data_IF_129623862527
#
_entry.id   IF_129623862527
#
_cell.length_a   1.000
_cell.length_b   1.000
_cell.length_c   1.000
_cell.angle_alpha   90.00
_cell.angle_beta   90.00
_cell.angle_gamma   90.00
#
_symmetry.space_group_name_H-M   'P 1'
#
loop_
_entity.id
_entity.type
_entity.pdbx_description
1 polymer ?
#
# COMPACT_ATOMS: atom_id res chain seq x y z
N UNK A 1 -7.21 -60.40 4.93
CA UNK A 1 -7.24 -58.81 5.45
C UNK A 1 -5.98 -58.71 6.52
N UNK A 2 -5.52 -57.52 5.98
CA UNK A 2 -3.95 -56.99 6.60
C UNK A 2 -4.45 -56.24 7.76
N UNK A 3 -4.24 -56.75 9.10
CA UNK A 3 -4.10 -56.02 10.64
C UNK A 3 -3.44 -54.65 10.86
N UNK A 4 -2.20 -54.98 9.75
CA UNK A 4 -1.32 -53.48 9.50
C UNK A 4 -2.17 -52.25 9.56
N UNK A 5 -3.38 -52.43 8.84
CA UNK A 5 -3.87 -50.99 7.97
C UNK A 5 -4.19 -50.24 9.15
N UNK A 6 -4.93 -50.79 10.38
CA UNK A 6 -6.23 -49.90 11.36
C UNK A 6 -5.43 -49.60 12.68
N UNK A 7 -5.00 -47.91 12.79
CA UNK A 7 -4.76 -47.43 14.37
C UNK A 7 -5.24 -47.98 15.22
N UNK A 8 -4.28 -48.95 16.28
CA UNK A 8 -4.66 -49.08 17.85
C UNK A 8 -5.62 -50.74 17.44
N UNK A 9 -5.23 -51.45 16.34
CA UNK A 9 -5.10 -52.71 16.81
C UNK A 9 -4.14 -53.98 17.10
N UNK A 10 -3.11 -52.97 17.07
CA UNK A 10 -1.65 -53.79 17.55
C UNK A 10 -1.75 -53.54 19.03
N UNK A 11 -1.30 -55.18 19.73
CA UNK A 11 -0.80 -55.18 21.09
C UNK A 11 0.15 -54.40 21.40
N UNK A 12 0.86 -53.57 20.82
CA UNK A 12 2.08 -52.44 21.05
C UNK A 12 1.53 -51.08 21.85
N UNK A 13 2.13 -51.17 23.25
CA UNK A 13 2.17 -49.97 24.19
C UNK A 13 2.45 -48.29 23.31
N UNK A 14 1.56 -48.29 22.79
CA UNK A 14 2.15 -46.64 22.15
C UNK A 14 2.38 -45.64 23.44
N UNK A 15 1.84 -45.88 24.38
CA UNK A 15 1.49 -44.46 25.40
C UNK A 15 2.61 -44.14 25.99
N UNK A 16 3.62 -42.71 25.59
CA UNK A 16 3.97 -42.12 26.18
C UNK A 16 4.49 -42.45 28.08
N UNK A 17 5.92 -42.74 27.77
CA UNK A 17 6.11 -43.17 29.50
C UNK A 17 6.02 -41.97 30.19
N UNK A 18 5.67 -41.82 31.38
CA UNK A 18 5.82 -40.68 32.25
C UNK A 18 7.20 -40.90 32.99
N UNK A 19 7.68 -39.61 32.95
CA UNK A 19 9.03 -39.24 33.09
C UNK A 19 9.01 -39.60 34.63
N UNK A 20 10.10 -40.39 35.33
CA UNK A 20 10.57 -40.74 36.38
C UNK A 20 10.47 -39.04 37.52
N UNK A 21 10.38 -39.13 38.59
CA UNK A 21 10.73 -38.42 39.22
C UNK A 21 12.18 -38.58 39.94
N UNK A 22 12.70 -37.43 40.29
CA UNK A 22 14.40 -37.46 41.02
C UNK A 22 14.02 -38.33 42.29
N UNK A 23 15.02 -38.68 42.86
CA UNK A 23 15.38 -39.23 43.74
C UNK A 23 15.61 -38.61 45.01
N UNK A 24 16.10 -38.77 46.33
CA UNK A 24 16.12 -37.70 47.11
C UNK A 24 17.69 -37.60 47.18
N UNK A 25 18.76 -38.00 47.29
CA UNK A 25 19.99 -37.36 46.77
C UNK A 25 19.80 -36.69 45.70
N UNK A 26 19.42 -36.76 44.10
CA UNK A 26 19.43 -35.81 43.39
C UNK A 26 18.45 -34.64 43.76
N UNK A 27 18.08 -34.34 44.18
CA UNK A 27 17.11 -33.65 44.96
C UNK A 27 18.19 -32.77 45.85
N UNK A 28 18.80 -33.52 46.77
CA UNK A 28 19.46 -32.44 47.65
C UNK A 28 20.74 -31.45 46.28
N UNK A 29 21.42 -32.65 45.62
CA UNK A 29 22.12 -31.95 44.47
C UNK A 29 21.53 -31.21 43.84
N UNK A 30 20.64 -30.92 43.53
CA UNK A 30 19.69 -29.95 42.69
C UNK A 30 19.33 -28.94 43.65
N UNK A 31 19.24 -28.83 44.79
CA UNK A 31 18.97 -27.82 45.79
C UNK A 31 20.28 -26.99 45.85
N UNK A 32 21.55 -27.78 46.18
CA UNK A 32 22.76 -27.04 45.88
C UNK A 32 23.38 -26.36 44.55
N UNK A 33 23.20 -27.13 43.48
CA UNK A 33 23.27 -26.88 42.22
C UNK A 33 22.44 -25.57 42.02
N UNK A 34 20.67 -25.48 42.42
CA UNK A 34 20.06 -24.37 41.62
C UNK A 34 20.92 -23.10 43.04
N UNK A 35 20.96 -23.01 44.37
CA UNK A 35 21.38 -21.95 45.04
C UNK A 35 22.92 -21.56 44.13
N UNK A 36 23.87 -22.40 44.12
CA UNK A 36 24.65 -21.62 43.23
C UNK A 36 24.72 -21.08 41.67
N UNK A 37 23.69 -21.58 41.11
CA UNK A 37 22.88 -21.13 39.77
C UNK A 37 22.13 -19.52 40.22
N UNK A 38 21.44 -19.74 41.33
CA UNK A 38 20.64 -18.52 41.51
C UNK A 38 22.27 -17.18 42.32
N UNK A 39 23.08 -17.93 42.76
CA UNK A 39 24.09 -17.06 43.39
C UNK A 39 24.63 -16.25 42.05
N UNK A 40 25.38 -16.91 40.75
CA UNK A 40 26.05 -16.57 39.44
C UNK A 40 24.97 -15.45 38.96
N UNK A 41 23.40 -15.58 39.08
CA UNK A 41 22.54 -15.01 38.37
C UNK A 41 22.31 -13.58 38.94
N UNK A 42 22.55 -13.32 40.00
CA UNK A 42 22.45 -12.36 41.13
C UNK A 42 24.15 -11.77 40.52
N UNK A 43 25.05 -12.08 40.82
CA UNK A 43 26.16 -12.06 40.59
C UNK A 43 26.24 -10.71 38.74
N UNK A 44 25.51 -11.50 38.04
CA UNK A 44 25.74 -11.06 36.51
C UNK A 44 24.12 -10.20 36.49
N UNK A 45 23.75 -9.41 37.71
CA UNK A 45 22.30 -8.36 37.14
C UNK A 45 21.20 -9.29 36.51
N UNK A 46 21.43 -10.46 36.39
CA UNK A 46 20.16 -11.52 35.56
C UNK A 46 19.26 -11.90 36.40
N UNK A 47 18.43 -10.62 37.67
CA UNK A 47 17.57 -11.21 38.25
C UNK A 47 16.10 -11.88 38.23
N UNK A 48 15.55 -11.80 36.71
CA UNK A 48 14.91 -12.24 35.76
C UNK A 48 15.12 -13.87 35.94
N UNK A 49 16.31 -14.22 35.47
CA UNK A 49 16.79 -15.42 35.62
C UNK A 49 16.89 -16.74 36.29
N UNK A 50 16.56 -16.20 37.93
CA UNK A 50 16.61 -17.01 38.98
C UNK A 50 15.50 -17.89 38.89
N UNK A 51 15.53 -18.87 39.25
CA UNK A 51 14.63 -20.27 39.66
C UNK A 51 14.25 -20.51 41.12
N UNK A 52 13.17 -20.81 41.17
CA UNK A 52 12.53 -21.71 42.54
C UNK A 52 13.22 -23.13 42.23
N UNK A 53 12.88 -23.69 43.27
CA UNK A 53 13.06 -25.35 43.28
C UNK A 53 12.76 -26.41 42.05
N UNK A 54 11.31 -26.04 41.89
CA UNK A 54 10.33 -27.06 40.68
C UNK A 54 10.61 -26.58 39.39
N UNK A 55 11.05 -24.76 39.44
CA UNK A 55 11.57 -24.36 37.94
C UNK A 55 13.00 -24.73 37.56
N UNK A 56 13.67 -24.91 38.92
CA UNK A 56 15.23 -25.16 38.41
C UNK A 56 14.90 -26.62 38.46
N UNK A 57 14.03 -27.41 38.54
CA UNK A 57 13.89 -29.18 38.32
C UNK A 57 13.38 -29.18 36.50
N UNK A 58 12.53 -28.19 36.31
CA UNK A 58 11.80 -28.38 35.11
C UNK A 58 12.91 -27.91 33.93
N UNK A 59 14.09 -26.80 34.40
CA UNK A 59 14.91 -26.78 33.46
C UNK A 59 15.93 -28.11 32.97
N UNK A 60 16.34 -28.77 33.95
CA UNK A 60 16.86 -29.30 34.21
C UNK A 60 16.06 -30.49 32.65
N UNK A 61 14.95 -30.94 32.93
CA UNK A 61 14.20 -31.93 32.38
C UNK A 61 14.06 -31.43 30.87
N UNK A 62 14.40 -29.93 30.79
CA UNK A 62 14.23 -29.65 29.17
C UNK A 62 12.76 -28.69 29.23
N UNK A 63 12.28 -28.91 30.49
CA UNK A 63 10.47 -28.78 30.63
C UNK A 63 9.93 -27.10 31.03
N UNK A 64 10.79 -26.61 31.11
CA UNK A 64 10.64 -24.92 31.28
C UNK A 64 10.13 -24.16 30.71
N UNK A 65 9.02 -23.66 31.23
CA UNK A 65 8.59 -22.07 30.22
C UNK A 65 8.96 -20.94 30.84
N UNK A 66 9.02 -20.23 29.90
CA UNK A 66 9.63 -18.82 30.04
C UNK A 66 8.28 -17.69 31.48
N UNK A 67 8.98 -16.59 32.00
CA UNK A 67 8.51 -16.32 33.22
C UNK A 67 7.87 -15.21 32.12
N UNK A 68 8.17 -14.92 30.70
CA UNK A 68 8.12 -13.71 29.98
C UNK A 68 6.49 -14.00 29.88
N UNK A 69 5.15 -13.32 30.46
CA UNK A 69 4.11 -12.77 29.83
C UNK A 69 4.16 -12.28 28.33
N UNK A 70 3.78 -12.95 27.50
CA UNK A 70 3.26 -12.39 26.35
C UNK A 70 1.90 -11.65 26.47
N UNK A 71 2.20 -10.26 26.48
CA UNK A 71 1.49 -8.82 26.64
C UNK A 71 0.97 -9.51 25.07
N UNK A 72 -0.72 -9.30 25.13
CA UNK A 72 -2.01 -9.21 23.77
C UNK A 72 -1.25 -7.87 23.27
N UNK A 73 -0.94 -8.01 22.11
CA UNK A 73 -0.67 -7.22 21.50
C UNK A 73 -1.93 -7.06 20.21
N UNK A 74 -2.54 -6.20 20.13
CA UNK A 74 -3.67 -5.93 18.94
C UNK A 74 -3.35 -6.14 17.43
N UNK A 75 -3.56 -7.01 16.91
CA UNK A 75 -3.51 -6.52 15.16
C UNK A 75 -3.67 -5.66 14.82
N UNK A 76 -3.02 -4.58 14.47
CA UNK A 76 -2.78 -3.42 14.07
C UNK A 76 -1.86 -2.95 12.50
N UNK A 77 -3.41 -3.11 11.61
CA UNK A 77 -2.84 -3.51 9.90
C UNK A 77 -2.15 -2.50 9.74
N UNK A 78 -1.20 -2.78 9.09
CA UNK A 78 0.01 -2.30 8.39
C UNK A 78 -0.51 -1.10 7.13
N UNK A 79 -0.10 0.12 7.49
CA UNK A 79 -1.70 1.33 6.67
C UNK A 79 -0.98 0.94 5.39
N UNK A 80 0.45 0.31 4.73
CA UNK A 80 0.92 -0.13 3.37
C UNK A 80 1.50 -1.66 3.20
N UNK A 81 1.11 -2.45 3.24
CA UNK A 81 1.37 -3.64 2.74
C UNK A 81 2.47 -3.77 1.76
N UNK A 82 2.26 -3.25 0.55
CA UNK A 82 2.35 -3.57 -0.80
C UNK A 82 2.08 -2.20 -1.68
N UNK A 83 2.03 -0.92 -1.64
CA UNK A 83 1.52 -0.43 -2.89
C UNK A 83 2.14 0.60 -3.30
N UNK A 84 2.72 0.61 -4.18
CA UNK A 84 3.62 1.93 -5.04
C UNK A 84 2.71 3.43 -4.95
N UNK A 85 3.54 4.03 -4.20
CA UNK A 85 3.22 5.39 -4.18
C UNK A 85 3.02 5.97 -5.87
N UNK A 86 1.40 5.97 -6.06
CA UNK A 86 1.21 6.65 -7.01
C UNK A 86 0.91 8.21 -6.85
N UNK A 87 1.84 9.10 -7.46
CA UNK A 87 1.42 10.45 -7.31
C UNK A 87 -0.22 11.17 -7.68
N UNK A 88 -0.72 11.62 -7.18
CA UNK A 88 -2.00 12.10 -7.85
C UNK A 88 -1.48 13.09 -8.84
N UNK A 89 -1.30 13.53 -9.90
CA UNK A 89 -0.48 14.28 -11.05
C UNK A 89 -1.94 15.02 -11.39
N UNK A 90 -3.05 16.04 -10.83
CA UNK A 90 -4.08 16.59 -11.84
C UNK A 90 -3.54 17.09 -13.37
N UNK A 91 -4.47 15.95 -14.26
CA UNK A 91 -4.41 16.59 -15.41
C UNK A 91 -5.38 18.10 -15.86
N UNK A 92 -4.60 19.22 -16.47
CA UNK A 92 -5.47 20.45 -16.44
C UNK A 92 -6.63 20.33 -16.02
N UNK A 93 -6.70 21.38 -14.89
CA UNK A 93 -7.98 21.20 -13.83
C UNK A 93 -9.41 21.34 -14.57
N UNK A 94 -10.31 20.99 -13.64
CA UNK A 94 -11.68 20.63 -14.21
C UNK A 94 -12.13 21.60 -14.33
N UNK A 95 -11.90 22.60 -14.53
CA UNK A 95 -12.33 23.88 -15.16
C UNK A 95 -13.05 23.74 -16.72
N UNK A 96 -14.34 23.53 -16.23
CA UNK A 96 -15.59 23.51 -16.88
C UNK A 96 -15.34 24.42 -17.91
N UNK A 97 -14.55 24.17 -19.30
CA UNK A 97 -14.50 25.87 -20.20
C UNK A 97 -16.21 25.96 -20.50
N UNK A 98 -16.27 27.17 -20.41
CA UNK A 98 -17.62 27.99 -20.94
C UNK A 98 -17.79 28.39 -22.05
N UNK A 99 -18.13 26.73 -22.78
CA UNK A 99 -18.26 26.80 -24.29
C UNK A 99 -19.45 27.21 -24.44
N UNK A 100 -19.80 28.76 -24.84
CA UNK A 100 -20.48 29.67 -25.61
C UNK A 100 -20.33 29.53 -26.84
N UNK A 101 -21.47 29.72 -27.36
CA UNK A 101 -21.61 29.51 -28.72
C UNK A 101 -21.12 30.43 -28.97
N UNK A 102 -20.14 30.63 -30.18
CA UNK A 102 -19.74 31.81 -31.10
C UNK A 102 -20.92 32.56 -31.94
N UNK A 103 -20.18 33.70 -31.53
CA UNK A 103 -21.76 34.49 -32.23
C UNK A 103 -21.63 34.28 -33.97
N UNK A 104 -22.68 33.98 -34.50
CA UNK A 104 -22.58 34.30 -35.99
C UNK A 104 -22.14 35.78 -37.08
N UNK A 105 -21.48 35.57 -37.51
CA UNK A 105 -20.83 36.41 -38.40
C UNK A 105 -22.29 36.89 -38.88
N UNK A 106 -22.91 38.34 -39.14
CA UNK A 106 -23.75 39.02 -39.59
C UNK A 106 -22.96 39.93 -41.00
N UNK A 107 -23.40 39.72 -41.80
CA UNK A 107 -23.33 41.29 -42.87
C UNK A 107 -23.82 42.85 -42.38
N UNK A 108 -22.78 43.74 -41.87
CA UNK A 108 -23.18 44.69 -41.30
C UNK A 108 -23.77 45.68 -42.39
N UNK A 109 -24.17 45.50 -43.80
CA UNK A 109 -24.63 46.22 -45.30
C UNK A 109 -23.41 47.59 -45.79
N UNK A 110 -22.46 47.95 -44.69
CA UNK A 110 -21.45 48.80 -44.77
C UNK A 110 -20.61 48.46 -45.53
N UNK A 111 -19.70 47.22 -46.03
CA UNK A 111 -18.59 46.94 -46.22
C UNK A 111 -18.88 47.35 -48.06
N UNK A 112 -19.92 46.69 -48.56
CA UNK A 112 -19.71 47.10 -50.18
C UNK A 112 -20.46 48.78 -50.41
N UNK A 113 -19.56 49.63 -50.39
CA UNK A 113 -20.04 51.02 -51.10
C UNK A 113 -20.35 51.00 -52.31
N UNK A 114 -20.30 50.29 -52.76
CA UNK A 114 -21.25 50.51 -54.15
C UNK A 114 -20.65 48.99 -54.60
N UNK A 115 -21.51 49.11 -56.31
CA UNK A 115 -21.11 47.85 -57.46
C UNK A 115 -21.07 48.66 -58.55
N UNK A 116 -19.47 48.30 -59.16
CA UNK A 116 -19.30 48.59 -60.84
C UNK A 116 -19.46 47.70 -61.57
N UNK A 117 -19.16 47.99 -63.04
CA UNK A 117 -19.42 46.88 -63.66
C UNK A 117 -17.85 47.03 -64.95
N UNK A 118 -16.95 46.06 -65.07
CA UNK A 118 -16.12 45.85 -65.78
C UNK A 118 -16.01 45.83 -66.86
N UNK A 119 -17.27 44.82 -67.24
CA UNK A 119 -17.85 44.47 -69.25
C UNK A 119 -19.28 44.68 -68.37
N UNK A 120 -19.89 44.19 -69.75
CA UNK A 120 -21.44 44.39 -70.44
C UNK A 120 -22.00 43.47 -69.20
N UNK A 121 -22.10 42.42 -68.97
CA UNK A 121 -22.50 41.66 -67.60
C UNK A 121 -21.64 40.99 -66.16
N UNK A 122 -20.20 42.11 -66.43
CA UNK A 122 -19.66 41.70 -64.37
C UNK A 122 -19.85 42.73 -63.77
N UNK A 123 -20.95 42.38 -62.81
CA UNK A 123 -20.78 43.38 -61.36
C UNK A 123 -19.81 42.92 -60.26
N UNK A 124 -19.19 43.92 -60.01
CA UNK A 124 -18.06 44.08 -59.13
C UNK A 124 -17.94 44.80 -57.81
N UNK A 125 -18.07 44.17 -56.67
CA UNK A 125 -18.54 45.12 -55.15
C UNK A 125 -17.29 46.11 -55.07
N UNK A 126 -17.44 47.27 -54.62
CA UNK A 126 -16.40 48.26 -54.31
C UNK A 126 -16.15 48.18 -52.85
N UNK A 127 -15.55 47.85 -52.42
CA UNK A 127 -15.20 47.82 -50.99
C UNK A 127 -14.66 49.32 -50.26
N UNK A 128 -13.82 49.94 -51.06
CA UNK A 128 -12.85 51.19 -50.81
C UNK A 128 -12.86 52.15 -51.82
N UNK A 129 -12.55 53.16 -51.91
CA UNK A 129 -12.39 53.99 -53.19
C UNK A 129 -11.53 54.47 -53.65
N UNK A 130 -9.86 53.40 -53.34
CA UNK A 130 -9.30 52.74 -54.08
C UNK A 130 -9.13 51.93 -55.39
N UNK A 131 -10.06 50.98 -55.00
CA UNK A 131 -10.84 50.08 -56.06
C UNK A 131 -12.21 50.35 -56.85
N UNK A 132 -12.41 51.50 -56.37
CA UNK A 132 -13.28 52.56 -57.35
C UNK A 132 -12.29 52.99 -58.67
N UNK A 133 -11.10 54.01 -57.73
CA UNK A 133 -10.71 54.38 -58.56
C UNK A 133 -9.94 53.71 -60.20
N UNK A 134 -9.35 52.56 -59.37
CA UNK A 134 -8.74 51.36 -59.95
C UNK A 134 -9.57 50.82 -61.45
N UNK A 135 -11.00 50.61 -60.85
CA UNK A 135 -11.70 50.03 -61.83
C UNK A 135 -12.25 50.86 -62.84
N UNK A 136 -12.28 52.45 -62.19
CA UNK A 136 -12.72 53.41 -63.15
C UNK A 136 -11.39 53.65 -64.71
N UNK A 137 -10.19 53.62 -63.64
CA UNK A 137 -9.04 53.85 -64.58
C UNK A 137 -8.88 52.82 -65.74
N UNK A 138 -9.11 51.46 -65.48
CA UNK A 138 -8.72 50.36 -66.52
C UNK A 138 -9.71 50.44 -67.49
N UNK A 139 -10.98 51.47 -67.77
CA UNK A 139 -11.13 51.99 -69.04
C UNK A 139 -10.93 52.76 -70.06
N UNK A 140 -9.91 53.39 -68.94
CA UNK A 140 -9.33 54.82 -69.87
C UNK A 140 -7.91 54.68 -69.71
N UNK A 141 -6.88 53.27 -69.77
CA UNK A 141 -5.74 53.45 -70.55
C UNK A 141 -6.35 52.54 -71.62
#
# INVERSE_FOLDING_TARGET
MTMSLARGLTTLNTRKRKPKKFTLKQQEKNEIDRRAYNKRMKQLGLHNQQMNSEEYEQYLLGNYKSKKKQEFKPYVPKDNPFYRETPEIPSNGNGIGNCYKKENNTYTGTLITGIATMHKSNAVPITNKKQAIDVANMRRN
#
